data_IF_068144995865
#
_entry.id   IF_068144995865
#
_cell.length_a   1.000
_cell.length_b   1.000
_cell.length_c   1.000
_cell.angle_alpha   90.00
_cell.angle_beta   90.00
_cell.angle_gamma   90.00
#
_symmetry.space_group_name_H-M   'P 1'
#
loop_
_entity.id
_entity.type
_entity.pdbx_description
1 polymer ?
#
# COMPACT_ATOMS: atom_id res chain seq x y z
N UNK A 1 4.61 -0.94 5.32
CA UNK A 1 3.39 -0.69 4.98
C UNK A 1 2.99 -1.00 3.86
N UNK A 2 4.06 -1.05 2.51
CA UNK A 2 3.96 -1.05 0.96
C UNK A 2 4.85 -2.19 0.54
N UNK A 3 4.57 -3.75 0.39
CA UNK A 3 5.66 -4.64 -0.23
C UNK A 3 4.61 -5.34 -1.31
N UNK A 4 5.12 -5.77 -2.21
CA UNK A 4 5.33 -6.69 -3.13
C UNK A 4 5.68 -7.83 -2.80
N UNK A 5 5.22 -9.10 -3.94
CA UNK A 5 5.65 -10.55 -3.94
C UNK A 5 5.41 -11.13 -5.65
N UNK A 6 5.81 -12.44 -5.41
CA UNK A 6 5.73 -13.12 -6.89
C UNK A 6 4.02 -12.92 -7.62
N UNK A 7 3.14 -12.81 -6.92
CA UNK A 7 1.80 -12.28 -7.14
C UNK A 7 1.79 -10.91 -7.88
N UNK A 8 2.40 -9.83 -7.68
CA UNK A 8 2.85 -8.74 -8.54
C UNK A 8 3.52 -9.11 -9.96
N UNK A 9 3.15 -8.98 -10.98
CA UNK A 9 3.73 -9.17 -11.98
C UNK A 9 5.39 -8.43 -12.61
N UNK A 10 5.79 -7.98 -11.41
CA UNK A 10 6.52 -7.07 -11.61
C UNK A 10 7.84 -7.35 -10.53
N UNK A 11 7.48 -8.29 -9.67
CA UNK A 11 7.96 -8.82 -8.31
C UNK A 11 8.27 -10.16 -8.27
N UNK A 12 9.77 -10.86 -8.23
CA UNK A 12 9.73 -12.44 -8.15
C UNK A 12 10.04 -13.01 -6.72
N UNK A 13 10.08 -11.98 -5.61
CA UNK A 13 10.01 -12.66 -4.21
C UNK A 13 9.16 -13.04 -3.92
N UNK A 14 9.61 -14.43 -3.01
CA UNK A 14 8.68 -15.37 -2.56
C UNK A 14 8.02 -14.65 -1.55
N UNK A 15 6.48 -14.61 -0.98
CA UNK A 15 5.92 -14.13 0.02
C UNK A 15 6.58 -15.10 1.44
N UNK A 16 6.63 -15.97 1.74
CA UNK A 16 7.30 -16.65 3.03
C UNK A 16 9.06 -15.42 2.90
N UNK A 17 9.76 -15.50 2.29
CA UNK A 17 10.79 -14.83 2.06
C UNK A 17 10.75 -13.63 2.40
N UNK A 18 9.98 -12.71 1.63
CA UNK A 18 9.82 -11.52 2.49
C UNK A 18 9.08 -11.13 3.63
N UNK A 19 8.62 -12.14 4.36
CA UNK A 19 8.21 -12.25 5.73
C UNK A 19 9.04 -12.61 6.53
N UNK A 20 9.60 -13.69 6.27
CA UNK A 20 11.25 -13.76 6.66
C UNK A 20 11.95 -12.48 7.02
N UNK A 21 12.19 -11.69 5.90
CA UNK A 21 13.13 -10.85 5.60
C UNK A 21 12.63 -9.80 6.58
N UNK A 22 11.56 -9.43 6.50
CA UNK A 22 10.60 -8.07 7.79
C UNK A 22 11.12 -8.75 8.96
N UNK A 23 10.85 -9.94 9.45
CA UNK A 23 10.83 -9.74 10.67
C UNK A 23 12.55 -9.60 11.13
N UNK A 24 13.62 -10.58 10.32
CA UNK A 24 14.86 -10.57 10.32
C UNK A 24 15.33 -9.16 10.65
N UNK A 25 14.51 -7.75 10.55
CA UNK A 25 14.94 -6.50 10.33
C UNK A 25 13.93 -5.72 11.52
N UNK A 26 13.46 -7.03 12.20
CA UNK A 26 12.67 -5.93 13.29
C UNK A 26 11.31 -5.02 13.15
N UNK A 27 10.59 -5.65 12.30
CA UNK A 27 9.08 -5.30 11.86
C UNK A 27 8.33 -6.79 12.36
N UNK A 28 7.15 -5.67 13.14
CA UNK A 28 6.54 -6.93 13.76
C UNK A 28 5.39 -7.31 12.95
N UNK A 29 4.92 -6.02 11.75
CA UNK A 29 3.90 -6.36 10.82
C UNK A 29 4.26 -6.00 9.77
N UNK A 30 3.74 -6.59 8.70
CA UNK A 30 3.56 -6.43 7.14
C UNK A 30 2.39 -6.07 6.72
N UNK A 31 2.26 -5.09 5.74
CA UNK A 31 0.83 -4.88 4.51
C UNK A 31 1.58 -5.77 2.97
N UNK A 32 0.98 -6.69 2.81
CA UNK A 32 1.38 -7.27 1.58
C UNK A 32 -0.01 -6.74 0.30
N UNK A 33 0.36 -6.05 -0.36
CA UNK A 33 0.00 -5.44 -1.06
C UNK A 33 0.16 -5.87 -2.98
N UNK A 34 -0.07 -6.63 -3.32
CA UNK A 34 0.25 -7.03 -4.42
C UNK A 34 -0.57 -6.35 -5.76
N UNK A 35 0.09 -6.08 -7.08
CA UNK A 35 -0.74 -5.41 -7.95
C UNK A 35 -1.70 -6.20 -8.45
N UNK A 36 -2.96 -5.85 -8.20
CA UNK A 36 -4.54 -6.32 -8.39
C UNK A 36 -4.54 -7.90 -7.96
N UNK A 37 -4.04 -8.21 -7.53
CA UNK A 37 -4.07 -9.26 -6.64
C UNK A 37 -3.72 -9.72 -5.13
N UNK A 38 -4.47 -10.37 -4.52
CA UNK A 38 -4.75 -10.81 -2.92
C UNK A 38 -4.71 -12.13 -1.97
N UNK A 39 -4.42 -13.37 -3.04
CA UNK A 39 -4.27 -14.60 -2.82
C UNK A 39 -2.88 -14.56 -1.46
N UNK A 40 -1.90 -14.08 -2.21
CA UNK A 40 -0.94 -14.19 -1.37
C UNK A 40 -0.56 -13.80 -0.11
N UNK A 41 -1.16 -12.46 0.18
CA UNK A 41 -1.37 -11.68 1.47
C UNK A 41 -2.83 -13.07 2.55
N UNK A 42 -3.63 -13.31 1.64
CA UNK A 42 -4.35 -13.96 2.24
C UNK A 42 -3.77 -15.46 2.42
N UNK A 43 -3.32 -16.03 2.03
CA UNK A 43 -2.50 -16.99 2.31
C UNK A 43 -1.67 -16.66 3.65
N UNK A 44 -0.76 -16.00 3.08
CA UNK A 44 0.36 -15.61 4.26
C UNK A 44 -0.30 -15.31 5.61
N UNK A 45 -1.45 -14.66 5.93
CA UNK A 45 -2.16 -14.12 6.74
C UNK A 45 -2.70 -15.46 7.79
N UNK A 46 -3.49 -16.43 7.07
CA UNK A 46 -3.90 -17.59 7.36
C UNK A 46 -2.81 -18.42 7.77
N UNK A 47 -1.33 -18.33 7.83
CA UNK A 47 -0.75 -19.41 8.61
C UNK A 47 0.33 -17.88 9.55
N UNK A 48 0.35 -16.89 9.44
CA UNK A 48 1.22 -16.11 9.85
C UNK A 48 -0.16 -14.61 10.80
N UNK A 49 -1.32 -15.03 11.35
CA UNK A 49 -2.20 -14.13 11.88
C UNK A 49 -1.64 -12.72 12.70
N UNK A 50 -0.42 -12.84 13.33
CA UNK A 50 -0.12 -11.50 14.03
C UNK A 50 0.55 -10.86 13.12
N UNK A 51 1.59 -11.40 12.07
CA UNK A 51 2.53 -10.48 11.48
C UNK A 51 2.10 -10.17 10.16
N UNK A 52 0.89 -10.78 9.21
CA UNK A 52 0.09 -10.04 8.26
C UNK A 52 -1.08 -9.03 8.21
N UNK A 53 -0.93 -7.99 7.23
CA UNK A 53 -2.16 -7.47 6.90
C UNK A 53 -2.32 -7.72 5.55
N UNK A 54 -3.51 -7.92 5.38
CA UNK A 54 -4.11 -8.45 3.86
C UNK A 54 -4.09 -6.96 3.43
N UNK A 55 -3.82 -6.97 2.23
CA UNK A 55 -3.68 -5.50 1.21
C UNK A 55 -4.01 -6.20 -0.30
N UNK A 56 -4.31 -5.07 -0.90
CA UNK A 56 -4.47 -4.76 -2.57
C UNK A 56 -3.48 -3.56 -2.76
N UNK A 57 -3.06 -3.08 -3.75
CA UNK A 57 -3.01 -2.34 -4.66
C UNK A 57 -3.53 -2.22 -6.09
N UNK A 58 -4.55 -1.77 -6.31
CA UNK A 58 -5.77 -1.26 -7.28
C UNK A 58 -4.82 -0.61 -8.38
N UNK A 59 -4.90 -1.08 -9.64
CA UNK A 59 -4.51 -0.42 -10.47
C UNK A 59 -5.87 0.09 -11.01
N UNK A 60 -6.60 1.20 -10.34
CA UNK A 60 -7.83 2.25 -10.83
C UNK A 60 -7.77 2.52 -12.45
N UNK A 61 -9.08 2.94 -13.36
CA UNK A 61 -9.39 3.53 -14.25
C UNK A 61 -8.99 4.21 -15.02
N UNK A 62 -8.30 5.47 -13.91
CA UNK A 62 -7.90 6.44 -14.09
C UNK A 62 -6.20 6.21 -13.97
N UNK A 63 -5.56 4.73 -13.91
CA UNK A 63 -4.56 4.23 -14.05
C UNK A 63 -4.05 4.74 -12.87
N UNK A 64 -4.32 5.20 -11.53
CA UNK A 64 -3.73 5.60 -10.32
C UNK A 64 -3.62 4.43 -9.51
N UNK A 65 -3.24 4.31 -8.45
CA UNK A 65 -3.14 2.93 -8.05
C UNK A 65 -3.71 3.40 -6.53
N UNK A 66 -4.39 2.44 -5.96
CA UNK A 66 -5.02 2.57 -4.60
C UNK A 66 -4.83 1.19 -4.02
N UNK A 67 -4.46 1.52 -2.49
CA UNK A 67 -4.18 0.39 -1.35
C UNK A 67 -5.22 -0.01 -0.47
N UNK A 68 -6.15 -0.53 -0.57
CA UNK A 68 -6.91 -1.64 0.28
C UNK A 68 -5.88 -2.16 1.40
N UNK A 69 -6.20 -1.67 2.58
CA UNK A 69 -5.77 -2.56 3.87
C UNK A 69 -6.68 -3.36 4.68
N UNK A 70 -6.42 -4.20 5.44
CA UNK A 70 -7.29 -4.88 5.83
C UNK A 70 -8.66 -5.16 5.02
N UNK A 71 -8.42 -5.61 3.81
CA UNK A 71 -10.04 -6.37 3.47
C UNK A 71 -9.10 -7.57 2.79
N UNK A 72 -10.28 -8.56 2.11
CA UNK A 72 -10.57 -9.84 2.91
C UNK A 72 -11.32 -10.16 1.01
N UNK A 73 -11.53 -9.46 -0.01
CA UNK A 73 -12.05 -9.65 -0.91
C UNK A 73 -11.22 -8.99 -2.25
N UNK A 74 -10.45 -9.56 -3.43
CA UNK A 74 -10.19 -8.79 -4.46
C UNK A 74 -11.16 -7.70 -5.22
N UNK A 75 -10.52 -6.88 -5.22
CA UNK A 75 -11.22 -5.74 -5.90
C UNK A 75 -10.23 -5.39 -7.47
N UNK A 76 -11.35 -5.57 -8.37
CA UNK A 76 -10.84 -5.97 -9.82
C UNK A 76 -10.13 -4.71 -10.79
N UNK A 77 -9.10 -4.78 -11.01
CA UNK A 77 -8.16 -4.05 -11.70
C UNK A 77 -8.96 -3.37 -12.58
N UNK A 78 -9.16 -1.82 -12.68
CA UNK A 78 -9.91 -1.27 -14.17
C UNK A 78 -11.43 -0.99 -13.23
N UNK A 79 -11.53 -0.98 -11.80
CA UNK A 79 -12.28 0.05 -10.94
C UNK A 79 -12.27 1.50 -10.98
N UNK A 80 -13.23 2.27 -11.25
CA UNK A 80 -13.04 3.20 -11.04
C UNK A 80 -12.45 3.82 -9.46
N UNK A 81 -11.68 4.64 -9.23
CA UNK A 81 -10.93 4.78 -8.12
C UNK A 81 -11.97 5.40 -7.12
N UNK A 82 -13.00 6.20 -7.55
CA UNK A 82 -13.89 6.57 -5.86
C UNK A 82 -14.47 4.72 -5.65
N UNK A 83 -14.76 4.19 -6.91
CA UNK A 83 -15.67 2.52 -6.56
C UNK A 83 -14.82 2.19 -5.56
N UNK A 84 -13.45 1.72 -6.19
CA UNK A 84 -12.08 1.29 -5.55
C UNK A 84 -12.30 1.51 -4.13
N UNK A 85 -12.08 2.80 -3.57
CA UNK A 85 -12.13 3.12 -2.02
C UNK A 85 -13.60 2.45 -1.63
N UNK A 86 -14.96 3.03 -2.39
CA UNK A 86 -15.97 2.36 -1.48
C UNK A 86 -15.95 1.00 -1.16
N UNK A 87 -15.31 0.29 -2.22
CA UNK A 87 -15.45 -1.08 -2.02
C UNK A 87 -14.68 -1.68 -1.03
N UNK A 88 -13.17 -0.91 -0.84
CA UNK A 88 -12.22 -1.29 0.56
C UNK A 88 -13.17 -0.73 1.85
N UNK A 89 -14.20 0.26 1.57
CA UNK A 89 -14.67 0.75 3.17
C UNK A 89 -15.68 -0.70 3.35
N UNK A 90 -16.64 -0.80 2.10
CA UNK A 90 -17.44 -2.02 2.11
C UNK A 90 -17.16 -3.09 2.93
N UNK A 91 -15.92 -3.83 2.90
CA UNK A 91 -14.88 -4.86 3.44
C UNK A 91 -14.60 -4.03 4.82
N UNK A 92 -15.09 -3.15 4.90
CA UNK A 92 -13.86 -2.41 6.47
C UNK A 92 -13.07 -2.34 6.19
N UNK A 93 -12.16 -2.21 5.48
CA UNK A 93 -10.94 -2.00 5.38
C UNK A 93 -10.83 -0.30 5.22
N UNK A 94 -9.06 -0.57 4.95
CA UNK A 94 -8.51 1.36 5.53
C UNK A 94 -8.22 1.73 3.65
N UNK A 95 -8.60 2.54 3.56
CA UNK A 95 -8.01 3.30 1.95
C UNK A 95 -6.47 3.95 2.00
N UNK A 96 -5.60 3.81 1.29
CA UNK A 96 -4.66 4.14 1.82
C UNK A 96 -3.74 4.29 -0.01
N UNK A 97 -3.42 5.54 0.06
CA UNK A 97 -2.87 6.22 -1.51
C UNK A 97 -1.76 6.23 -1.25
N UNK A 98 -0.68 4.79 -2.24
CA UNK A 98 0.46 5.15 -2.43
C UNK A 98 1.24 6.16 -3.54
N UNK A 99 2.46 6.35 -2.80
CA UNK A 99 3.14 7.33 -3.79
C UNK A 99 2.40 8.49 -4.86
N UNK A 100 1.54 9.39 -4.02
CA UNK A 100 0.42 9.95 -4.64
C UNK A 100 0.78 11.13 -5.95
N UNK A 101 1.99 11.18 -5.84
CA UNK A 101 2.81 12.32 -7.03
C UNK A 101 4.31 11.89 -7.50
N UNK A 102 4.19 10.54 -7.32
CA UNK A 102 5.20 9.74 -8.18
C UNK A 102 4.46 9.87 -9.36
N UNK A 103 5.21 10.49 -10.82
CA UNK A 103 5.28 10.65 -11.93
C UNK A 103 5.28 9.23 -13.06
N UNK A 104 4.55 8.71 -13.20
CA UNK A 104 4.64 7.60 -14.44
C UNK A 104 4.35 6.25 -13.42
N UNK A 105 4.39 5.99 -12.27
CA UNK A 105 4.00 5.06 -11.31
C UNK A 105 2.75 4.75 -10.57
N UNK A 106 1.60 5.58 -11.27
CA UNK A 106 0.52 5.54 -10.91
C UNK A 106 -0.05 6.73 -9.83
N UNK A 107 1.07 8.25 -9.43
CA UNK A 107 0.62 9.21 -8.94
C UNK A 107 -0.22 9.90 -9.30
N UNK A 108 -1.47 9.74 -8.26
CA UNK A 108 -2.75 10.06 -8.69
C UNK A 108 -3.07 11.73 -7.99
N UNK A 109 -2.08 12.66 -8.08
CA UNK A 109 -2.26 13.69 -7.71
C UNK A 109 -3.49 14.48 -7.74
N UNK A 110 -4.37 14.61 -9.05
CA UNK A 110 -5.21 14.80 -9.18
C UNK A 110 -6.59 14.32 -8.48
N UNK A 111 -6.74 12.89 -8.60
CA UNK A 111 -7.57 12.12 -7.84
C UNK A 111 -7.89 12.59 -6.58
N UNK A 112 -6.66 12.71 -5.98
CA UNK A 112 -6.92 12.94 -4.08
C UNK A 112 -7.63 14.15 -4.10
N UNK A 113 -8.03 14.87 -5.33
CA UNK A 113 -9.63 16.07 -5.04
C UNK A 113 -10.52 15.80 -4.95
N UNK A 114 -10.69 13.80 -6.02
CA UNK A 114 -12.09 13.21 -6.18
C UNK A 114 -12.07 12.26 -5.06
N UNK A 115 -11.19 11.67 -4.57
CA UNK A 115 -11.49 10.66 -3.51
C UNK A 115 -11.26 11.13 -2.18
N UNK A 116 -10.40 12.61 -1.81
CA UNK A 116 -10.00 13.23 -0.76
C UNK A 116 -10.54 12.67 0.84
N UNK A 117 -12.35 12.62 0.62
CA UNK A 117 -13.00 12.16 1.51
C UNK A 117 -12.96 11.03 2.24
N UNK A 118 -12.65 10.02 1.07
CA UNK A 118 -12.50 8.24 1.83
C UNK A 118 -11.22 7.71 1.60
N UNK A 119 -10.02 8.53 1.77
CA UNK A 119 -8.84 8.69 1.72
C UNK A 119 -8.64 8.48 3.71
N UNK A 120 -8.32 7.21 4.09
CA UNK A 120 -7.89 7.03 5.18
C UNK A 120 -6.55 7.17 6.15
N UNK A 121 -5.66 7.46 5.14
CA UNK A 121 -4.21 7.48 5.07
C UNK A 121 -3.57 8.01 3.60
N UNK A 122 -2.24 8.23 3.59
CA UNK A 122 -1.34 8.85 3.07
C UNK A 122 -0.26 8.68 2.51
N UNK A 123 0.63 7.84 1.25
CA UNK A 123 1.93 7.10 1.68
C UNK A 123 2.92 8.61 1.46
N UNK A 124 3.40 8.92 2.90
CA UNK A 124 3.95 10.32 2.87
C UNK A 124 5.59 10.00 2.40
N UNK A 125 6.39 8.67 2.62
CA UNK A 125 7.45 8.19 2.75
C UNK A 125 7.30 7.01 1.48
N UNK A 126 7.47 6.87 0.67
CA UNK A 126 7.86 5.62 -0.52
C UNK A 126 9.35 5.41 -0.67
N UNK A 127 10.00 4.69 -0.26
CA UNK A 127 11.48 4.49 -0.13
C UNK A 127 12.24 3.99 -1.57
N UNK A 128 11.48 4.22 -2.77
CA UNK A 128 11.50 4.05 -4.27
C UNK A 128 11.04 5.35 -4.64
N UNK A 129 11.03 6.41 -4.17
CA UNK A 129 10.90 7.32 -4.53
C UNK A 129 12.45 8.37 -4.52
N UNK A 130 13.10 8.70 -6.12
CA UNK A 130 14.45 9.32 -5.54
C UNK A 130 14.08 10.58 -5.14
N UNK A 131 12.95 11.28 -5.91
CA UNK A 131 13.09 12.98 -5.40
C UNK A 131 12.17 12.90 -4.20
N UNK A 132 13.14 13.41 -2.96
CA UNK A 132 11.92 14.09 -2.21
C UNK A 132 11.11 14.37 -2.11
N UNK A 133 11.35 16.07 -3.04
CA UNK A 133 10.55 16.76 -3.05
C UNK A 133 8.34 16.23 -2.94
N UNK A 134 8.40 15.02 -3.73
CA UNK A 134 7.22 14.40 -3.95
C UNK A 134 7.18 13.66 -2.83
N UNK A 135 7.64 13.16 -2.02
CA UNK A 135 7.43 12.73 -0.32
C UNK A 135 6.79 13.60 0.44
N UNK A 136 7.50 14.50 0.56
CA UNK A 136 7.16 16.33 0.93
C UNK A 136 6.12 16.45 0.78
N UNK A 137 5.50 16.85 -0.96
CA UNK A 137 4.40 17.05 -1.24
C UNK A 137 3.31 15.94 -0.63
N UNK A 138 3.71 15.18 -0.73
CA UNK A 138 2.45 14.33 -0.48
C UNK A 138 2.18 14.23 1.06
N UNK A 139 3.28 14.10 2.27
CA UNK A 139 3.12 15.29 3.71
C UNK A 139 2.18 16.25 3.66
N UNK A 140 2.61 17.08 2.99
CA UNK A 140 2.12 18.41 2.96
C UNK A 140 1.00 18.05 2.19
N UNK A 141 0.53 17.87 1.78
CA UNK A 141 -0.91 17.34 1.24
C UNK A 141 -1.64 17.52 2.42
N UNK A 142 -1.25 15.69 2.62
CA UNK A 142 -1.95 14.95 3.85
C UNK A 142 -2.65 16.69 4.97
N UNK A 143 -1.27 16.99 5.44
CA UNK A 143 -1.16 17.46 6.43
C UNK A 143 -2.46 18.62 6.55
N UNK A 144 -2.43 19.30 5.24
CA UNK A 144 -3.55 20.10 5.16
C UNK A 144 -4.81 20.00 5.43
N UNK A 145 -5.14 18.39 5.38
CA UNK A 145 -6.34 18.06 5.44
C UNK A 145 -6.31 17.13 6.84
N UNK A 146 -5.59 17.19 7.80
CA UNK A 146 -5.76 15.95 9.18
C UNK A 146 -5.28 15.02 8.53
N UNK A 147 -5.15 14.03 7.05
CA UNK A 147 -5.24 13.17 7.08
C UNK A 147 -3.97 11.94 8.00
N UNK A 148 -3.35 11.02 8.38
CA UNK A 148 -2.91 10.55 8.66
C UNK A 148 -1.44 10.00 7.53
N UNK A 149 0.00 9.90 7.93
CA UNK A 149 0.56 10.04 7.27
C UNK A 149 1.16 8.38 7.34
N UNK A 150 1.32 7.77 6.26
CA UNK A 150 2.33 6.73 6.07
C UNK A 150 3.54 6.46 5.75
N UNK A 151 4.20 5.36 5.95
CA UNK A 151 5.35 5.08 5.15
C UNK A 151 5.33 3.54 4.03
N UNK A 152 5.90 3.60 3.54
CA UNK A 152 6.00 2.02 2.62
C UNK A 152 7.60 1.92 1.82
N UNK A 153 8.09 0.65 2.08
CA UNK A 153 9.50 0.75 1.62
C UNK A 153 9.06 -0.15 0.12
N UNK A 154 7.67 -0.22 -0.58
CA UNK A 154 7.08 -0.54 -2.31
C UNK A 154 8.65 -1.50 -2.63
N UNK A 155 8.68 -2.47 -1.95
CA UNK A 155 9.51 -3.72 -2.05
C UNK A 155 9.05 -4.55 -2.96
N UNK A 156 10.19 -4.53 -3.97
CA UNK A 156 10.16 -5.48 -5.67
C UNK A 156 11.34 -6.81 -5.25
N UNK A 157 11.79 -6.33 -4.04
CA UNK A 157 13.18 -7.38 -3.96
C UNK A 157 13.03 -7.46 -2.23
N UNK A 158 14.04 -8.79 -2.08
CA UNK A 158 14.21 -8.70 -0.51
C UNK A 158 15.33 -8.07 0.24
N UNK A 159 16.07 -6.94 -0.56
CA UNK A 159 16.51 -6.37 0.03
C UNK A 159 16.16 -4.83 0.23
N UNK A 160 14.77 -4.80 -0.79
CA UNK A 160 14.06 -3.43 -0.31
C UNK A 160 13.42 -3.72 0.68
N UNK A 161 12.98 -4.78 0.80
CA UNK A 161 11.89 -4.71 2.26
C UNK A 161 12.32 -4.21 3.88
N UNK A 162 11.45 -3.34 4.41
CA UNK A 162 11.89 -2.30 5.61
C UNK A 162 12.82 -1.63 5.40
N UNK A 163 12.93 -0.96 3.92
CA UNK A 163 13.56 0.66 3.51
C UNK A 163 12.57 1.48 4.33
N UNK A 164 11.50 1.66 4.19
CA UNK A 164 10.44 2.35 4.67
C UNK A 164 9.56 1.67 5.64
N UNK A 165 9.26 2.30 7.35
CA UNK A 165 8.54 1.57 8.09
C UNK A 165 8.18 2.66 8.88
N UNK A 166 6.96 2.38 9.55
CA UNK A 166 6.05 3.31 10.49
C UNK A 166 6.04 2.45 12.38
N UNK A 167 6.22 3.33 12.91
CA UNK A 167 5.79 3.00 14.39
C UNK A 167 4.71 3.16 14.91
N UNK A 168 4.11 2.66 15.34
CA UNK A 168 2.73 2.93 16.10
C UNK A 168 2.47 1.97 17.66
N UNK A 169 1.45 2.07 18.28
CA UNK A 169 0.92 1.55 19.26
C UNK A 169 0.54 0.64 18.66
N UNK A 170 0.86 -0.91 19.56
CA UNK A 170 0.24 -2.49 19.11
C UNK A 170 -1.25 -2.19 19.25
N UNK A 171 -1.54 -3.01 18.22
CA UNK A 171 -3.13 -3.29 17.72
C UNK A 171 -3.42 -4.87 17.39
#
# INVERSE_FOLDING_TARGET
MHIHTRQSFDCLSDPEAVLERALARGLDKICVTDHNEIDAALALKARYPEHVIVGEEVKTAERVDVIGLFIHERIPKGTPARETCERIREQGGLVYVPHPFAGGKGGGGRILDEIGDLVDAIEGFNARIHFRRLNERAVAWAKARGIPVGAGSDAHTLAEVGRGWVEMPAF
#
